data_IF_584881998808
#
_entry.id   IF_584881998808
#
_cell.length_a   1.000
_cell.length_b   1.000
_cell.length_c   1.000
_cell.angle_alpha   90.00
_cell.angle_beta   90.00
_cell.angle_gamma   90.00
#
_symmetry.space_group_name_H-M   'P 1'
#
loop_
_entity.id
_entity.type
_entity.pdbx_description
1 polymer ?
#
# COMPACT_ATOMS: atom_id res chain seq x y z
N UNK A 1 1.29 -5.23 9.83
CA UNK A 1 2.08 -4.19 9.17
C UNK A 1 0.76 -2.95 8.74
N UNK A 2 0.73 -1.97 8.85
CA UNK A 2 -0.20 -0.62 8.88
C UNK A 2 0.77 0.31 7.88
N UNK A 3 0.51 0.84 6.98
CA UNK A 3 0.82 1.64 5.97
C UNK A 3 0.43 3.29 6.24
N UNK A 4 1.47 3.99 6.18
CA UNK A 4 0.91 5.25 6.84
C UNK A 4 -0.15 6.63 5.96
N UNK A 5 -1.10 6.72 6.13
CA UNK A 5 -1.64 7.66 5.47
C UNK A 5 -1.55 7.18 3.43
N UNK A 6 -1.86 6.25 3.27
CA UNK A 6 -1.92 5.53 2.19
C UNK A 6 -2.61 6.19 0.88
N UNK A 7 -3.63 6.64 1.36
CA UNK A 7 -4.83 7.63 0.36
C UNK A 7 -4.02 9.07 0.56
N UNK A 8 -3.16 9.25 1.09
CA UNK A 8 -2.59 10.66 1.70
C UNK A 8 -1.27 10.74 0.80
N UNK A 9 -0.30 9.67 0.61
CA UNK A 9 0.67 9.42 0.86
C UNK A 9 1.34 8.89 -0.78
N UNK A 10 0.30 8.24 -1.55
CA UNK A 10 0.94 7.53 -2.40
C UNK A 10 1.45 8.38 -4.13
N UNK A 11 2.40 7.69 -4.35
CA UNK A 11 3.12 8.54 -5.11
C UNK A 11 2.36 8.14 -6.43
N UNK A 12 1.77 9.45 -7.40
CA UNK A 12 0.95 9.19 -8.53
C UNK A 12 1.83 8.52 -9.87
N UNK A 13 3.12 9.48 -9.95
CA UNK A 13 3.52 8.52 -11.03
C UNK A 13 4.17 7.24 -10.99
N UNK A 14 4.92 6.23 -9.76
CA UNK A 14 4.47 5.49 -9.62
C UNK A 14 3.32 4.28 -9.78
N UNK A 15 1.83 4.78 -9.37
CA UNK A 15 0.83 4.06 -9.44
C UNK A 15 0.55 3.82 -11.08
N UNK A 16 1.13 5.21 -12.02
CA UNK A 16 0.89 5.45 -13.69
C UNK A 16 1.85 3.94 -13.88
N UNK A 17 2.83 4.33 -13.48
CA UNK A 17 4.06 3.39 -13.96
C UNK A 17 3.32 1.81 -13.56
N UNK A 18 3.03 1.64 -12.84
CA UNK A 18 2.68 0.00 -12.38
C UNK A 18 1.11 -0.08 -13.38
N UNK A 19 0.25 0.58 -13.94
CA UNK A 19 -1.15 0.29 -14.45
C UNK A 19 -0.37 0.35 -15.79
N UNK A 20 0.49 0.96 -16.33
CA UNK A 20 0.83 1.20 -17.67
C UNK A 20 1.42 -0.23 -17.99
N UNK A 21 1.64 -1.16 -17.06
CA UNK A 21 2.54 -2.03 -17.72
C UNK A 21 1.21 -3.07 -18.09
N UNK A 22 -0.08 -2.94 -17.79
CA UNK A 22 -0.89 -3.57 -18.17
C UNK A 22 -2.00 -2.83 -18.95
N UNK A 23 -2.19 -1.60 -18.44
CA UNK A 23 -3.24 -1.35 -19.43
C UNK A 23 -2.56 -0.59 -20.63
N UNK A 24 -2.70 -0.80 -21.78
CA UNK A 24 -2.12 0.19 -23.28
C UNK A 24 -2.97 1.40 -23.66
N UNK A 25 -4.16 1.20 -23.29
CA UNK A 25 -4.74 2.60 -23.82
C UNK A 25 -4.91 3.55 -22.90
N UNK A 26 -3.94 4.49 -23.71
CA UNK A 26 -3.27 5.74 -23.28
C UNK A 26 -4.79 6.42 -22.91
N UNK A 27 -6.11 6.01 -23.50
CA UNK A 27 -7.26 7.31 -22.91
C UNK A 27 -7.50 6.80 -21.49
N UNK A 28 -7.96 5.52 -21.34
CA UNK A 28 -7.56 5.16 -19.64
C UNK A 28 -7.02 6.07 -18.97
N UNK A 29 -5.91 5.33 -18.97
CA UNK A 29 -4.24 6.11 -18.80
C UNK A 29 -4.47 8.01 -17.91
N UNK A 30 -4.85 8.06 -19.08
CA UNK A 30 -5.11 9.88 -18.97
C UNK A 30 -6.22 10.04 -18.03
N UNK A 31 -7.98 8.85 -18.32
CA UNK A 31 -8.73 9.69 -17.54
C UNK A 31 -8.54 9.10 -15.91
N UNK A 32 -7.72 8.29 -15.79
CA UNK A 32 -7.29 7.70 -14.42
C UNK A 32 -6.17 8.91 -13.84
N UNK A 33 -5.14 9.23 -14.70
CA UNK A 33 -4.74 10.83 -14.05
C UNK A 33 -5.39 11.87 -13.77
N UNK A 34 -6.47 11.98 -14.68
CA UNK A 34 -7.06 13.36 -14.57
C UNK A 34 -8.42 12.93 -13.29
N UNK A 35 -8.65 11.99 -12.71
CA UNK A 35 -9.10 11.28 -11.65
C UNK A 35 -8.47 11.77 -10.67
N UNK A 36 -7.18 11.50 -10.16
CA UNK A 36 -6.27 11.72 -9.77
C UNK A 36 -6.08 13.07 -8.90
N UNK A 37 -5.49 13.45 -9.93
CA UNK A 37 -5.91 15.36 -9.49
C UNK A 37 -7.16 16.35 -9.30
N UNK A 38 -8.01 15.49 -9.39
CA UNK A 38 -9.18 16.24 -9.23
C UNK A 38 -9.31 16.17 -7.81
N UNK A 39 -9.04 14.90 -7.16
CA UNK A 39 -9.37 14.27 -6.01
C UNK A 39 -8.54 15.36 -4.81
N UNK A 40 -7.69 16.30 -4.64
CA UNK A 40 -6.79 16.90 -3.65
C UNK A 40 -7.26 18.18 -3.40
N UNK A 41 -8.01 18.59 -2.24
CA UNK A 41 -8.87 19.66 -1.64
C UNK A 41 -7.79 19.91 -0.66
N UNK A 42 -6.37 20.67 -0.95
CA UNK A 42 -6.01 21.21 -0.08
C UNK A 42 -6.33 22.49 0.80
N UNK A 43 -6.39 22.56 1.86
CA UNK A 43 -6.92 23.68 2.60
C UNK A 43 -7.77 24.69 2.10
N UNK A 44 -9.52 24.03 1.24
CA UNK A 44 -10.57 24.21 0.56
C UNK A 44 -10.46 25.01 -1.16
N UNK A 45 -8.82 24.94 -1.31
CA UNK A 45 -8.05 25.34 -2.68
C UNK A 45 -8.30 23.95 -3.67
N UNK A 46 -8.93 23.73 -5.04
CA UNK A 46 -8.00 22.84 -5.46
C UNK A 46 -6.58 23.59 -6.31
N UNK A 47 -5.92 22.23 -5.50
CA UNK A 47 -4.15 22.09 -5.82
C UNK A 47 -3.96 21.18 -6.38
N UNK A 48 -3.21 21.06 -7.44
CA UNK A 48 -2.48 19.97 -8.83
C UNK A 48 -1.41 19.10 -7.61
N UNK A 49 -2.11 17.86 -7.16
CA UNK A 49 -1.15 17.29 -6.37
C UNK A 49 -0.79 16.11 -6.99
N UNK A 50 1.21 16.01 -6.76
CA UNK A 50 1.26 14.85 -7.25
C UNK A 50 1.01 13.53 -6.64
N UNK A 51 1.26 13.86 -5.62
CA UNK A 51 0.89 12.94 -4.23
C UNK A 51 -0.33 12.49 -3.57
N UNK A 52 -0.66 11.52 -3.60
CA UNK A 52 -2.24 10.97 -3.32
C UNK A 52 -3.42 10.98 -4.05
N UNK A 53 -4.49 10.26 -3.34
CA UNK A 53 -6.00 10.30 -4.11
C UNK A 53 -6.91 11.11 -3.60
N UNK A 54 -7.96 11.11 -4.15
CA UNK A 54 -9.05 11.73 -3.50
C UNK A 54 -9.49 10.23 -2.15
N UNK A 55 -9.87 10.63 -1.37
CA UNK A 55 -10.54 9.75 -0.54
C UNK A 55 -11.82 9.70 -0.55
N UNK A 56 -12.46 8.40 -0.24
CA UNK A 56 -14.21 8.44 -0.71
C UNK A 56 -14.29 8.00 -2.24
N UNK A 57 -13.44 8.41 -3.15
CA UNK A 57 -13.34 8.10 -4.51
C UNK A 57 -13.65 6.56 -4.60
N UNK A 58 -14.64 6.17 -5.74
CA UNK A 58 -15.15 4.83 -6.04
C UNK A 58 -13.62 4.57 -6.56
N UNK A 59 -13.31 5.02 -7.64
CA UNK A 59 -11.37 4.06 -7.89
C UNK A 59 -10.87 3.83 -6.68
N UNK A 60 -10.36 5.06 -5.65
CA UNK A 60 -9.47 4.83 -4.79
C UNK A 60 -8.78 3.41 -4.47
N UNK A 61 -10.30 2.56 -3.62
CA UNK A 61 -9.53 1.30 -3.15
C UNK A 61 -9.33 0.19 -4.54
N UNK A 62 -9.59 0.24 -5.38
CA UNK A 62 -9.47 -0.64 -6.47
C UNK A 62 -7.41 -0.31 -7.03
N UNK A 63 -7.51 1.29 -6.55
CA UNK A 63 -6.20 1.74 -7.35
C UNK A 63 -5.29 1.58 -5.91
N UNK A 64 -5.14 1.33 -4.98
CA UNK A 64 -4.84 1.17 -3.59
C UNK A 64 -4.26 -0.32 -4.17
N UNK A 65 -5.02 -1.43 -4.20
CA UNK A 65 -4.83 -2.83 -4.88
C UNK A 65 -4.13 -2.93 -5.65
N UNK A 66 -4.62 -2.14 -6.90
CA UNK A 66 -3.11 -2.39 -7.87
C UNK A 66 -1.87 -1.81 -7.40
N UNK A 67 -1.45 -0.98 -6.22
CA UNK A 67 -0.27 -0.40 -5.91
C UNK A 67 0.50 -1.76 -5.12
N UNK A 68 -0.12 -2.22 -4.30
CA UNK A 68 -0.11 -3.02 -3.03
C UNK A 68 -0.14 -4.41 -3.37
N UNK A 69 -0.68 -4.86 -4.86
CA UNK A 69 0.00 -6.52 -5.24
C UNK A 69 1.35 -5.98 -5.88
N UNK A 70 1.91 -5.16 -6.35
CA UNK A 70 3.77 -4.62 -5.78
C UNK A 70 4.36 -5.40 -5.06
N UNK A 71 3.94 -5.19 -3.50
CA UNK A 71 4.21 -5.61 -2.39
C UNK A 71 3.81 -7.05 -2.19
N UNK A 72 2.53 -7.55 -2.95
CA UNK A 72 2.07 -8.77 -3.02
C UNK A 72 3.26 -9.73 -3.64
N UNK A 73 3.35 -9.39 -4.64
CA UNK A 73 4.18 -10.04 -5.91
C UNK A 73 5.79 -10.44 -4.84
N UNK A 74 6.28 -9.34 -4.49
CA UNK A 74 7.46 -9.28 -3.85
C UNK A 74 7.05 -10.65 -2.44
N UNK A 75 6.53 -10.14 -2.27
CA UNK A 75 6.09 -11.32 -0.77
C UNK A 75 6.34 -12.63 -1.67
N UNK A 76 5.34 -12.91 -2.47
CA UNK A 76 5.47 -14.17 -3.01
C UNK A 76 6.56 -14.45 -3.44
N UNK A 77 7.47 -13.74 -4.40
CA UNK A 77 8.63 -14.49 -4.75
C UNK A 77 9.98 -14.64 -3.76
N UNK A 78 9.52 -13.91 -2.48
CA UNK A 78 10.57 -14.47 -1.34
C UNK A 78 9.72 -15.46 -0.76
N UNK A 79 8.80 -16.30 -0.81
CA UNK A 79 8.72 -17.20 -0.25
C UNK A 79 7.74 -17.02 0.98
N UNK A 80 6.64 -15.73 1.62
CA UNK A 80 6.47 -15.36 2.47
C UNK A 80 4.64 -15.85 2.34
N UNK A 81 4.62 -16.08 3.58
CA UNK A 81 3.40 -16.41 3.97
C UNK A 81 2.72 -15.08 4.24
N UNK A 82 1.62 -14.75 3.97
CA UNK A 82 1.14 -13.38 4.15
C UNK A 82 -0.40 -13.57 3.98
N UNK A 83 -1.00 -12.59 4.87
CA UNK A 83 -2.47 -12.44 4.22
C UNK A 83 -3.05 -10.76 3.89
N UNK A 84 -3.17 -9.48 3.03
CA UNK A 84 -3.45 -8.40 3.22
C UNK A 84 -4.80 -8.32 3.02
N UNK A 85 -5.68 -7.36 3.69
CA UNK A 85 -6.32 -6.75 3.62
C UNK A 85 -6.51 -5.04 3.35
N UNK A 86 -6.54 -4.94 1.98
CA UNK A 86 -6.58 -3.08 2.05
C UNK A 86 -5.30 -2.67 2.09
N UNK A 87 -4.82 -1.74 3.35
CA UNK A 87 -3.39 -1.82 3.75
C UNK A 87 -2.87 -2.18 4.79
N UNK A 88 -3.85 -3.29 5.70
CA UNK A 88 -3.54 -3.81 6.37
C UNK A 88 -3.04 -5.27 5.91
N UNK A 89 -1.56 -5.68 6.29
CA UNK A 89 -0.86 -7.00 5.96
C UNK A 89 -0.21 -7.16 7.24
N UNK A 90 -0.67 -8.48 7.08
CA UNK A 90 0.29 -9.65 8.20
C UNK A 90 0.89 -10.64 7.62
N UNK A 91 2.42 -10.37 7.99
CA UNK A 91 3.57 -11.15 7.47
C UNK A 91 3.86 -12.77 8.43
N UNK A 92 3.98 -13.83 7.88
CA UNK A 92 3.65 -15.23 8.69
C UNK A 92 5.48 -15.67 8.76
N UNK A 93 6.00 -16.14 10.16
CA UNK A 93 7.13 -16.23 9.90
C UNK A 93 7.22 -17.78 10.86
N UNK A 94 8.41 -18.49 11.06
CA UNK A 94 8.09 -19.22 11.63
C UNK A 94 8.87 -19.42 13.03
N UNK A 95 9.82 -18.04 12.90
CA UNK A 95 10.73 -17.44 14.64
C UNK A 95 10.60 -15.95 14.41
N UNK A 96 10.50 -15.33 15.83
CA UNK A 96 10.85 -14.06 15.64
C UNK A 96 12.43 -13.75 15.23
N UNK A 97 12.80 -14.13 14.83
CA UNK A 97 14.27 -13.55 14.41
C UNK A 97 14.23 -13.39 12.96
N UNK A 98 13.48 -14.72 12.75
CA UNK A 98 13.10 -14.70 11.11
C UNK A 98 11.85 -13.22 10.46
N UNK A 99 10.78 -12.87 11.47
CA UNK A 99 9.98 -12.07 11.64
C UNK A 99 10.65 -10.72 11.21
N UNK A 100 11.93 -9.90 12.46
CA UNK A 100 12.51 -9.36 12.28
C UNK A 100 13.28 -8.77 11.08
N UNK A 101 14.11 -9.98 10.62
CA UNK A 101 14.65 -10.39 9.72
C UNK A 101 13.72 -9.43 8.32
N UNK A 102 12.88 -9.95 8.30
CA UNK A 102 11.88 -9.82 6.84
C UNK A 102 11.58 -8.56 7.22
N UNK A 103 11.15 -8.03 8.04
CA UNK A 103 10.17 -6.37 8.60
C UNK A 103 11.29 -5.62 8.14
N UNK A 104 12.81 -5.54 8.08
CA UNK A 104 13.96 -5.11 7.91
C UNK A 104 14.52 -4.86 6.55
N UNK A 105 13.80 -6.37 6.15
CA UNK A 105 14.53 -6.28 4.36
C UNK A 105 13.29 -5.95 3.34
N UNK A 106 11.83 -5.91 3.87
CA UNK A 106 10.69 -5.15 3.14
C UNK A 106 10.79 -4.09 3.40
N UNK A 107 10.88 -2.97 4.53
CA UNK A 107 10.82 -1.83 4.38
C UNK A 107 11.46 -1.05 3.20
N UNK A 108 12.63 -1.30 3.14
CA UNK A 108 13.40 -1.04 1.92
C UNK A 108 13.02 -0.98 0.71
N UNK A 109 12.12 -1.86 0.36
CA UNK A 109 10.96 -2.61 -0.85
C UNK A 109 9.96 -1.47 -0.86
N UNK A 110 9.13 -1.56 0.03
CA UNK A 110 8.07 -0.13 0.47
C UNK A 110 8.66 1.30 0.15
N UNK A 111 9.31 1.56 1.07
CA UNK A 111 9.98 2.90 0.88
C UNK A 111 10.16 2.97 -0.20
N UNK A 112 11.46 2.38 -0.93
CA UNK A 112 12.44 2.71 -1.86
C UNK A 112 12.38 2.21 -3.28
N UNK A 113 11.57 1.56 -3.50
CA UNK A 113 10.60 0.81 -4.47
C UNK A 113 9.45 1.27 -4.91
N UNK A 114 8.54 1.48 -3.98
CA UNK A 114 7.10 1.81 -4.10
C UNK A 114 6.59 3.32 -3.66
N UNK A 115 7.49 3.90 -2.77
CA UNK A 115 7.64 5.22 -2.52
C UNK A 115 6.81 5.30 -1.31
N UNK A 116 6.38 4.34 -0.63
CA UNK A 116 5.07 4.18 0.20
C UNK A 116 5.68 4.34 1.42
N UNK A 117 5.14 5.18 2.48
CA UNK A 117 5.31 5.17 4.26
C UNK A 117 4.88 4.17 4.56
N UNK A 118 5.55 3.04 5.71
CA UNK A 118 4.93 2.22 6.73
C UNK A 118 4.89 3.45 8.25
N UNK A 119 3.90 3.27 8.44
CA UNK A 119 3.47 2.88 10.13
C UNK A 119 4.25 2.66 11.13
N UNK A 120 5.21 3.00 11.51
CA UNK A 120 6.53 2.46 12.35
C UNK A 120 6.25 2.40 13.73
N UNK A 121 5.01 2.92 14.20
CA UNK A 121 4.28 2.91 15.49
C UNK A 121 3.57 1.71 15.80
N UNK A 122 2.41 1.36 14.44
CA UNK A 122 1.47 0.40 14.77
C UNK A 122 2.78 -0.76 14.13
N UNK A 123 3.32 -1.25 13.91
CA UNK A 123 3.87 -1.79 12.73
C UNK A 123 5.03 -2.37 13.89
N UNK A 124 4.33 -3.63 13.97
CA UNK A 124 5.69 -4.24 15.35
C UNK A 124 5.64 -5.93 14.91
N UNK A 125 6.34 -6.61 15.72
CA UNK A 125 6.58 -7.88 15.60
C UNK A 125 5.94 -8.70 16.93
N UNK A 126 5.04 -9.30 16.70
CA UNK A 126 4.39 -10.35 17.86
C UNK A 126 4.11 -11.79 17.38
N UNK A 127 3.61 -11.98 18.34
CA UNK A 127 2.88 -13.54 18.13
C UNK A 127 1.36 -13.36 17.74
N UNK A 128 1.22 -14.16 17.13
CA UNK A 128 -0.44 -14.05 16.36
C UNK A 128 -1.30 -14.17 17.27
N UNK A 129 -1.18 -14.68 18.38
CA UNK A 129 -2.57 -14.92 19.51
C UNK A 129 -2.79 -13.38 20.06
N UNK A 130 -1.60 -12.76 19.56
CA UNK A 130 -1.87 -11.12 21.07
C UNK A 130 -2.37 -10.25 19.74
N UNK A 131 -2.01 -10.40 18.52
CA UNK A 131 -2.70 -9.45 17.63
C UNK A 131 -4.16 -9.63 17.08
N UNK A 132 -5.23 -7.92 17.22
CA UNK A 132 -5.96 -7.81 16.83
C UNK A 132 -6.05 -7.68 15.38
N UNK A 133 -6.57 -9.05 14.78
CA UNK A 133 -6.79 -8.35 12.88
C UNK A 133 -8.40 -8.38 12.56
N UNK A 134 -8.67 -7.29 11.41
CA UNK A 134 -9.93 -7.10 11.28
C UNK A 134 -11.15 -7.73 12.55
N UNK A 135 -10.89 -7.01 13.39
CA UNK A 135 -11.62 -7.59 14.78
C UNK A 135 -12.32 -8.44 15.12
N UNK A 136 -11.53 -9.40 14.59
CA UNK A 136 -10.91 -10.68 15.44
C UNK A 136 -10.20 -11.46 15.67
N UNK A 137 -10.69 -11.35 17.15
CA UNK A 137 -9.78 -11.89 18.66
C UNK A 137 -9.83 -13.37 18.70
N UNK A 138 -8.90 -14.50 18.39
CA UNK A 138 -9.34 -15.91 19.13
C UNK A 138 -9.32 -15.74 20.83
N UNK A 139 -10.28 -16.05 21.24
CA UNK A 139 -10.69 -15.72 22.73
C UNK A 139 -9.86 -17.22 23.40
#
# INVERSE_FOLDING_TARGET
>A
MDLEKFFDTVCQSKLIEVLSRTIKDGRVISLIHKYLNAGVIANGMFERTEVGMPQGGPLSPLLSNVMLNELDKELERRGHRFVRYADDCMIFCKSRKSAERTLKNIIPFIEGKLFLKVNRKKTEVTHISKVKYLTVCEN
#
